data_IF_535005705168
#
_entry.id   IF_535005705168
#
_cell.length_a   1.000
_cell.length_b   1.000
_cell.length_c   1.000
_cell.angle_alpha   90.00
_cell.angle_beta   90.00
_cell.angle_gamma   90.00
#
_symmetry.space_group_name_H-M   'P 1'
#
loop_
_entity.id
_entity.type
_entity.pdbx_description
1 polymer ?
#
# COMPACT_ATOMS: atom_id res chain seq x y z
N UNK A 1 -19.98 7.30 10.88
CA UNK A 1 -20.18 6.68 12.02
C UNK A 1 -19.02 5.22 11.71
N UNK A 2 -18.19 5.91 11.08
CA UNK A 2 -17.15 4.44 10.91
C UNK A 2 -15.67 4.96 11.39
N UNK A 3 -15.42 5.63 11.92
CA UNK A 3 -14.37 6.31 12.58
C UNK A 3 -14.23 6.16 14.05
N UNK A 4 -15.18 5.15 14.79
CA UNK A 4 -14.99 4.89 16.42
C UNK A 4 -14.56 3.94 16.92
N UNK A 5 -13.17 3.12 16.12
CA UNK A 5 -12.23 2.09 16.20
C UNK A 5 -11.20 2.96 17.04
N UNK A 6 -10.68 2.05 17.79
CA UNK A 6 -9.08 2.58 18.38
C UNK A 6 -8.11 2.18 17.38
N UNK A 7 -7.12 2.82 17.59
CA UNK A 7 -6.00 1.93 16.88
C UNK A 7 -5.66 0.74 17.40
N UNK A 8 -5.62 0.57 18.42
CA UNK A 8 -5.84 -1.14 19.02
C UNK A 8 -6.94 -1.81 18.27
N UNK A 9 -7.89 -1.57 18.49
CA UNK A 9 -9.09 -2.69 17.83
C UNK A 9 -8.29 -2.78 16.16
N UNK A 10 -7.85 -1.30 15.17
CA UNK A 10 -7.74 -1.63 13.94
C UNK A 10 -6.63 -2.35 14.18
N UNK A 11 -5.90 -2.97 14.84
CA UNK A 11 -4.21 -3.52 14.54
C UNK A 11 -4.68 -4.78 14.84
N UNK A 12 -5.95 -5.04 16.25
CA UNK A 12 -6.18 -6.49 16.45
C UNK A 12 -7.11 -7.36 15.22
N UNK A 13 -8.03 -6.48 14.59
CA UNK A 13 -8.37 -6.81 13.25
C UNK A 13 -7.53 -7.35 12.27
N UNK A 14 -6.97 -6.59 11.60
CA UNK A 14 -5.50 -6.45 10.77
C UNK A 14 -4.99 -8.12 11.22
N UNK A 15 -4.33 -7.98 12.56
CA UNK A 15 -3.52 -9.39 13.23
C UNK A 15 -4.50 -10.60 12.69
N UNK A 16 -5.80 -10.61 13.08
CA UNK A 16 -6.37 -11.65 13.21
C UNK A 16 -7.02 -12.03 11.87
N UNK A 17 -6.81 -10.92 10.73
CA UNK A 17 -7.20 -11.36 9.17
C UNK A 17 -6.16 -11.50 8.28
N UNK A 18 -4.62 -11.39 9.34
CA UNK A 18 -3.42 -11.86 8.21
C UNK A 18 -3.28 -12.87 7.75
N UNK A 19 -3.24 -14.03 8.43
CA UNK A 19 -3.62 -15.37 7.92
C UNK A 19 -3.91 -15.71 7.09
N UNK A 20 -5.43 -15.65 6.96
CA UNK A 20 -6.33 -15.69 5.99
C UNK A 20 -5.84 -15.07 4.62
N UNK A 21 -5.46 -13.44 4.90
CA UNK A 21 -5.22 -12.82 3.57
C UNK A 21 -3.79 -13.32 3.19
N UNK A 22 -2.61 -13.75 3.58
CA UNK A 22 -1.62 -14.60 2.90
C UNK A 22 -2.49 -15.52 2.25
N UNK A 23 -2.68 -16.51 2.89
CA UNK A 23 -3.52 -17.51 2.39
C UNK A 23 -3.98 -17.31 0.91
N UNK A 24 -4.97 -16.24 1.00
CA UNK A 24 -5.96 -15.93 -0.17
C UNK A 24 -5.61 -15.58 -1.23
N UNK A 25 -4.24 -14.19 -1.09
CA UNK A 25 -4.38 -12.79 -1.75
C UNK A 25 -3.35 -13.18 -2.85
N UNK A 26 -2.47 -14.08 -2.90
CA UNK A 26 -1.85 -13.96 -4.52
C UNK A 26 -2.67 -14.98 -5.58
N UNK A 27 -4.00 -16.08 -5.28
CA UNK A 27 -4.79 -16.49 -6.11
C UNK A 27 -5.62 -15.82 -6.77
N UNK A 28 -5.94 -14.63 -5.66
CA UNK A 28 -6.34 -13.30 -6.34
C UNK A 28 -6.31 -12.53 -6.89
N UNK A 29 -5.02 -12.49 -6.63
CA UNK A 29 -4.18 -11.21 -7.18
C UNK A 29 -3.28 -11.41 -8.79
N UNK A 30 -3.12 -12.98 -9.04
CA UNK A 30 -3.67 -13.33 -10.29
C UNK A 30 -4.87 -13.62 -11.13
N UNK A 31 -5.83 -13.75 -10.41
CA UNK A 31 -7.51 -14.06 -10.90
C UNK A 31 -7.62 -12.30 -11.41
N UNK A 32 -7.33 -11.01 -10.52
CA UNK A 32 -8.02 -9.74 -10.98
C UNK A 32 -6.59 -8.92 -11.67
N UNK A 33 -5.82 -9.53 -12.62
CA UNK A 33 -4.63 -9.24 -13.19
C UNK A 33 -3.57 -8.25 -12.10
N UNK A 34 -3.65 -8.36 -10.68
CA UNK A 34 -3.23 -7.13 -10.08
C UNK A 34 -1.34 -7.61 -9.90
N UNK A 35 -1.07 -8.81 -10.01
CA UNK A 35 0.14 -9.63 -10.53
C UNK A 35 1.25 -8.66 -11.35
N UNK A 36 0.27 -8.49 -12.38
CA UNK A 36 0.51 -8.26 -14.01
C UNK A 36 1.26 -6.50 -13.57
N UNK A 37 0.08 -6.00 -12.98
CA UNK A 37 0.38 -4.55 -12.52
C UNK A 37 1.53 -4.05 -11.69
N UNK A 38 1.35 -4.98 -10.65
CA UNK A 38 3.02 -5.06 -9.78
C UNK A 38 3.87 -5.02 -10.58
N UNK A 39 3.80 -6.36 -11.03
CA UNK A 39 5.36 -6.11 -11.83
C UNK A 39 5.78 -4.97 -12.84
N UNK A 40 4.73 -4.55 -13.72
CA UNK A 40 4.77 -3.24 -14.18
C UNK A 40 5.16 -1.68 -13.70
N UNK A 41 4.59 -1.37 -12.61
CA UNK A 41 4.73 -0.68 -11.94
C UNK A 41 6.20 -0.66 -11.04
N UNK A 42 6.09 -1.53 -10.39
CA UNK A 42 7.27 -1.83 -9.16
C UNK A 42 8.59 -2.06 -10.04
N UNK A 43 8.66 -2.54 -11.03
CA UNK A 43 9.99 -2.65 -11.78
C UNK A 43 10.60 -1.55 -11.99
N UNK A 44 9.85 -0.44 -12.04
CA UNK A 44 10.22 1.20 -12.01
C UNK A 44 10.78 1.23 -10.44
N UNK A 45 11.05 1.16 -9.96
CA UNK A 45 11.80 1.19 -8.76
C UNK A 45 12.78 1.16 -8.59
N UNK A 46 13.90 1.94 -7.96
CA UNK A 46 14.89 2.63 -7.99
C UNK A 46 15.83 3.11 -6.85
N UNK A 47 17.26 2.82 -6.99
CA UNK A 47 17.55 3.43 -5.77
C UNK A 47 17.39 2.76 -4.30
N UNK A 48 17.86 3.58 -3.21
CA UNK A 48 17.15 3.27 -1.91
C UNK A 48 15.61 3.22 -2.32
N UNK A 49 14.81 1.92 -1.99
CA UNK A 49 13.42 1.62 -1.70
C UNK A 49 12.71 1.51 -0.45
N UNK A 50 11.98 2.29 -0.23
CA UNK A 50 10.57 1.89 0.98
C UNK A 50 9.24 1.29 0.53
N UNK A 51 9.44 0.47 1.13
CA UNK A 51 7.83 -0.10 0.92
C UNK A 51 6.97 -0.22 2.01
N UNK A 52 6.06 0.73 1.79
CA UNK A 52 5.39 1.04 3.29
C UNK A 52 3.71 0.24 2.92
N UNK A 53 3.60 -0.73 4.36
CA UNK A 53 2.57 -1.38 4.35
C UNK A 53 3.32 -2.52 3.74
N UNK A 54 4.38 -2.80 3.78
CA UNK A 54 4.96 -4.28 3.16
C UNK A 54 4.16 -5.52 3.19
N UNK A 55 3.32 -6.03 3.81
CA UNK A 55 2.69 -6.75 4.80
C UNK A 55 3.95 -7.76 4.84
N UNK A 56 3.53 -9.04 3.99
CA UNK A 56 4.23 -10.58 3.82
C UNK A 56 5.28 -10.37 2.60
N UNK A 57 5.60 -9.31 2.04
CA UNK A 57 6.59 -9.18 1.08
C UNK A 57 6.50 -8.80 -0.56
N UNK A 58 5.14 -8.70 -0.76
CA UNK A 58 4.84 -9.51 -2.25
C UNK A 58 5.19 -8.35 -3.21
N UNK A 59 5.72 -7.42 -2.99
CA UNK A 59 6.44 -6.24 -3.96
C UNK A 59 7.86 -6.60 -4.39
N UNK A 60 8.61 -6.96 -3.17
CA UNK A 60 10.09 -7.24 -2.83
C UNK A 60 10.54 -7.44 -4.20
N UNK A 61 9.72 -9.27 -5.05
CA UNK A 61 10.13 -9.76 -6.18
C UNK A 61 10.27 -9.19 -7.25
N UNK A 62 9.59 -7.95 -7.38
CA UNK A 62 9.51 -7.09 -8.23
C UNK A 62 10.72 -5.55 -8.84
N UNK A 63 11.26 -5.25 -7.53
CA UNK A 63 12.24 -4.29 -7.09
C UNK A 63 13.36 -4.55 -7.42
N UNK A 64 13.53 -5.46 -8.84
CA UNK A 64 14.77 -5.62 -9.85
C UNK A 64 16.11 -4.80 -9.76
N UNK A 65 15.21 -3.33 -10.01
CA UNK A 65 16.45 -1.85 -9.57
C UNK A 65 16.52 -1.58 -8.48
N UNK A 66 16.10 -2.10 -7.17
CA UNK A 66 16.38 -1.28 -6.01
C UNK A 66 17.92 -1.27 -5.68
N UNK A 67 18.40 -0.90 -5.41
CA UNK A 67 20.23 -0.78 -4.89
C UNK A 67 19.83 -1.24 -3.38
N UNK A 68 18.39 -0.68 -2.42
CA UNK A 68 18.34 -1.60 -0.98
C UNK A 68 17.06 -1.33 -0.81
N UNK A 69 16.25 -1.82 0.01
CA UNK A 69 15.18 -2.64 0.30
C UNK A 69 14.36 -2.46 1.97
N UNK A 70 13.77 -1.14 2.21
CA UNK A 70 13.31 -1.56 3.30
C UNK A 70 12.10 -1.80 3.68
N UNK A 71 11.36 -2.45 4.21
CA UNK A 71 9.81 -2.50 4.44
C UNK A 71 9.58 -2.08 5.93
N UNK A 72 8.36 -1.57 5.90
CA UNK A 72 7.39 -1.21 7.03
C UNK A 72 6.15 -1.71 6.83
N UNK A 73 5.97 -2.16 8.04
CA UNK A 73 4.91 -2.93 8.30
C UNK A 73 4.21 -2.19 9.89
N UNK A 74 3.16 -2.12 10.63
CA UNK A 74 2.84 -2.36 11.50
C UNK A 74 2.41 -3.74 12.69
N UNK A 75 2.02 -5.47 11.31
CA UNK A 75 1.72 -5.74 11.64
C UNK A 75 3.23 -6.92 11.96
N UNK A 76 3.62 -7.55 13.21
CA UNK A 76 4.57 -8.42 13.39
C UNK A 76 4.09 -9.80 13.06
N UNK A 77 2.74 -10.00 12.97
CA UNK A 77 2.68 -11.28 12.39
C UNK A 77 2.87 -11.43 10.61
N UNK A 78 2.69 -10.18 10.15
CA UNK A 78 3.08 -10.40 8.62
C UNK A 78 4.32 -10.04 8.31
N UNK A 79 5.22 -8.96 9.02
CA UNK A 79 6.68 -9.56 8.67
C UNK A 79 7.39 -10.41 9.26
N UNK A 80 6.76 -11.39 10.28
CA UNK A 80 7.29 -13.07 10.47
C UNK A 80 7.26 -13.33 9.16
N UNK A 81 6.06 -13.48 8.33
CA UNK A 81 5.86 -14.80 7.36
C UNK A 81 7.34 -13.66 6.09
N UNK A 82 6.99 -12.43 5.85
CA UNK A 82 8.05 -11.83 5.28
C UNK A 82 9.24 -12.31 5.45
N UNK A 83 9.71 -11.97 6.38
CA UNK A 83 11.13 -13.04 7.08
C UNK A 83 11.24 -13.96 6.38
N UNK A 84 10.47 -15.19 6.97
CA UNK A 84 10.50 -15.89 6.41
C UNK A 84 10.09 -16.71 4.44
N UNK A 85 9.56 -15.65 4.05
CA UNK A 85 9.45 -16.11 2.80
C UNK A 85 10.78 -15.23 1.74
N UNK A 86 11.43 -14.43 2.45
CA UNK A 86 13.13 -13.73 2.19
C UNK A 86 13.54 -14.69 2.57
N UNK A 87 14.04 -15.82 3.62
CA UNK A 87 14.91 -16.36 3.81
C UNK A 87 15.86 -17.34 3.03
N UNK A 88 15.57 -16.87 1.55
CA UNK A 88 16.14 -17.52 0.45
C UNK A 88 16.50 -16.89 -0.75
N UNK A 89 16.18 -15.40 -0.76
CA UNK A 89 15.93 -14.44 -1.50
C UNK A 89 17.24 -14.17 -1.87
N UNK A 90 17.86 -13.77 -3.35
CA UNK A 90 19.03 -13.22 -3.36
C UNK A 90 19.44 -12.18 -3.54
N UNK A 91 18.41 -11.12 -2.80
CA UNK A 91 18.50 -9.71 -1.67
C UNK A 91 18.14 -9.69 -0.76
N UNK A 92 19.05 -8.78 0.33
CA UNK A 92 18.41 -8.48 1.59
C UNK A 92 17.03 -7.11 1.64
N UNK A 93 16.40 -7.40 2.52
CA UNK A 93 15.35 -6.62 2.97
C UNK A 93 15.18 -6.23 4.38
N UNK A 94 15.49 -4.96 4.63
CA UNK A 94 15.43 -4.07 6.25
C UNK A 94 13.99 -4.18 6.47
N UNK A 95 13.52 -4.69 7.57
CA UNK A 95 12.17 -4.81 7.99
C UNK A 95 11.69 -4.18 9.01
N UNK A 96 11.25 -3.57 9.28
CA UNK A 96 10.54 -2.76 10.58
C UNK A 96 9.56 -2.98 10.99
N UNK A 97 8.91 -3.26 12.20
CA UNK A 97 7.80 -3.13 12.45
C UNK A 97 7.63 -0.81 13.27
N UNK A 98 6.52 -0.46 12.55
CA UNK A 98 6.53 0.98 12.78
C UNK A 98 5.16 0.68 11.82
N UNK A 99 4.43 2.35 12.23
CA UNK A 99 3.55 3.29 11.62
C UNK A 99 3.91 3.95 10.57
N UNK A 100 2.77 3.61 9.47
CA UNK A 100 2.70 4.43 8.22
C UNK A 100 2.51 6.00 8.44
N UNK A 101 2.06 6.03 9.67
CA UNK A 101 1.93 7.56 9.76
C UNK A 101 2.89 7.85 10.51
N UNK A 102 3.75 8.08 11.54
CA UNK A 102 4.33 8.34 11.43
C UNK A 102 6.04 7.79 11.33
N UNK A 103 6.36 8.06 10.14
CA UNK A 103 7.98 7.03 9.86
C UNK A 103 9.01 7.88 10.19
N UNK A 104 9.96 6.54 11.21
CA UNK A 104 10.91 7.05 11.74
C UNK A 104 12.13 6.96 10.84
N UNK A 105 11.71 7.23 9.90
CA UNK A 105 13.16 7.59 8.41
C UNK A 105 13.07 9.43 8.39
N UNK A 106 14.38 9.73 8.07
CA UNK A 106 14.53 11.25 7.88
C UNK A 106 14.03 11.32 6.57
N UNK A 107 13.63 12.96 6.59
CA UNK A 107 13.07 13.58 5.13
C UNK A 107 14.02 13.57 4.33
N UNK A 108 13.80 13.15 2.76
CA UNK A 108 13.97 13.28 1.48
C UNK A 108 15.21 11.85 1.68
N UNK A 109 15.18 10.82 2.42
CA UNK A 109 15.95 9.40 2.83
C UNK A 109 15.79 8.24 1.47
N UNK A 110 14.76 8.28 0.44
CA UNK A 110 14.37 7.04 0.02
C UNK A 110 13.99 7.94 -1.62
N UNK A 111 14.88 7.67 -3.05
CA UNK A 111 14.63 7.54 -4.25
C UNK A 111 13.54 7.15 -4.44
N UNK A 112 12.88 5.96 -4.33
CA UNK A 112 11.51 5.53 -4.26
C UNK A 112 10.37 5.20 -3.27
N UNK A 113 9.23 5.72 -2.65
CA UNK A 113 8.67 5.10 -1.86
C UNK A 113 7.74 4.32 -2.95
N UNK A 114 7.08 3.15 -2.44
CA UNK A 114 5.99 2.21 -2.71
C UNK A 114 5.13 2.09 -1.76
N UNK A 115 3.75 1.84 -1.98
CA UNK A 115 3.21 0.87 -1.58
C UNK A 115 1.78 -0.25 -2.37
N UNK A 116 1.01 -1.16 -1.95
CA UNK A 116 -0.04 -1.90 -2.35
C UNK A 116 -1.45 -1.86 -1.45
N UNK A 117 -2.15 -2.11 -1.79
CA UNK A 117 -2.90 -2.14 -1.37
C UNK A 117 -3.13 -2.01 0.27
N UNK A 118 -2.32 -1.05 0.87
CA UNK A 118 -2.35 -0.93 1.95
C UNK A 118 -3.28 0.33 2.59
N UNK A 119 -3.24 1.18 1.66
CA UNK A 119 -3.91 2.85 2.11
C UNK A 119 -5.25 2.81 2.82
N UNK A 120 -6.32 1.78 2.17
CA UNK A 120 -7.57 1.19 2.48
C UNK A 120 -7.34 0.55 3.89
N UNK A 121 -6.28 0.45 4.61
CA UNK A 121 -5.91 -0.34 5.52
C UNK A 121 -5.24 0.59 7.01
N UNK A 122 -4.23 1.52 6.71
CA UNK A 122 -4.01 2.69 7.37
C UNK A 122 -5.10 3.81 8.38
N UNK A 123 -4.54 3.44 9.04
CA UNK A 123 -5.96 4.44 9.97
C UNK A 123 -5.85 5.72 9.63
N UNK A 124 -4.83 6.59 9.65
CA UNK A 124 -5.16 8.12 8.83
C UNK A 124 -4.52 7.75 7.61
N UNK A 125 -5.34 7.57 6.41
CA UNK A 125 -4.16 7.30 4.90
C UNK A 125 -3.54 8.55 4.24
N UNK A 126 -4.60 9.60 4.66
CA UNK A 126 -3.76 10.89 4.23
C UNK A 126 -2.46 11.04 5.08
N UNK A 127 -2.32 11.51 6.26
CA UNK A 127 -1.41 11.17 7.03
C UNK A 127 0.01 10.27 6.72
N UNK A 128 -0.38 9.02 6.37
CA UNK A 128 0.33 7.60 5.96
C UNK A 128 0.87 8.51 4.38
N UNK A 129 0.12 8.73 3.46
CA UNK A 129 0.39 9.34 2.02
C UNK A 129 1.69 10.62 2.16
N UNK A 130 1.43 11.67 3.10
CA UNK A 130 2.03 12.65 3.90
C UNK A 130 3.33 12.40 3.58
N UNK A 131 3.35 11.63 5.06
CA UNK A 131 4.65 10.91 5.61
C UNK A 131 5.50 10.06 4.58
N UNK A 132 5.04 9.83 3.35
CA UNK A 132 5.62 9.19 2.09
C UNK A 132 6.22 10.43 1.07
N UNK A 133 5.57 11.05 1.50
CA UNK A 133 5.93 12.50 0.69
C UNK A 133 7.12 12.83 1.64
N UNK A 134 6.94 13.16 2.78
CA UNK A 134 8.41 13.51 3.62
C UNK A 134 9.26 12.65 3.48
N UNK A 135 9.47 11.77 3.65
CA UNK A 135 10.78 10.35 3.55
C UNK A 135 11.15 10.56 2.00
N UNK A 136 10.37 10.38 1.00
CA UNK A 136 10.57 10.47 -0.87
C UNK A 136 11.27 12.02 -1.00
N UNK A 137 12.66 11.35 -1.67
CA UNK A 137 13.35 12.93 -2.21
C UNK A 137 12.62 13.93 -2.65
N UNK A 138 13.26 14.76 -2.96
CA UNK A 138 12.31 15.78 -3.96
C UNK A 138 12.09 15.03 -5.48
N UNK A 139 13.40 14.65 -6.27
CA UNK A 139 13.71 13.94 -7.63
C UNK A 139 13.19 12.90 -7.64
N UNK A 140 12.52 12.27 -6.69
CA UNK A 140 12.29 10.59 -6.06
C UNK A 140 10.60 10.57 -6.62
N UNK A 141 10.43 9.22 -6.48
CA UNK A 141 8.92 9.17 -7.07
C UNK A 141 7.84 7.90 -6.20
N UNK A 142 6.57 8.28 -5.95
CA UNK A 142 5.73 7.34 -5.19
C UNK A 142 5.15 6.27 -6.25
N UNK A 143 5.41 5.03 -5.90
CA UNK A 143 4.56 4.24 -6.83
C UNK A 143 3.65 3.19 -6.08
N UNK A 144 2.21 3.64 -5.91
CA UNK A 144 1.10 2.99 -5.61
C UNK A 144 0.17 1.86 -6.83
N UNK A 145 -0.14 0.51 -6.08
CA UNK A 145 -1.14 0.08 -6.35
C UNK A 145 -2.16 -0.15 -5.30
N UNK A 146 -3.37 0.56 -5.01
CA UNK A 146 -4.64 0.53 -4.47
C UNK A 146 -5.80 0.11 -5.51
N UNK A 147 -7.11 -0.56 -4.95
CA UNK A 147 -8.22 -0.54 -4.92
C UNK A 147 -9.10 0.75 -4.15
N UNK A 148 -10.26 0.91 -4.81
CA UNK A 148 -11.08 1.80 -4.36
C UNK A 148 -12.27 1.76 -4.96
N UNK A 149 -13.97 2.46 -5.12
CA UNK A 149 -14.46 2.46 -5.68
C UNK A 149 -15.06 2.67 -6.63
N UNK A 150 -15.59 1.27 -7.08
CA UNK A 150 -15.60 0.93 -8.48
C UNK A 150 -16.56 2.29 -9.21
N UNK A 151 -16.45 2.52 -10.29
CA UNK A 151 -16.88 3.82 -11.23
C UNK A 151 -18.31 2.61 -12.23
N UNK A 152 -18.19 1.75 -12.00
CA UNK A 152 -19.85 1.16 -12.37
C UNK A 152 -20.36 0.55 -11.25
N UNK A 153 -21.52 1.72 -11.76
CA UNK A 153 -22.44 1.81 -10.03
C UNK A 153 -23.25 0.96 -9.61
N UNK A 154 -23.05 -0.47 -9.89
CA UNK A 154 -23.97 -1.58 -9.40
C UNK A 154 -22.92 -2.19 -8.42
N UNK A 155 -21.60 -2.00 -9.09
CA UNK A 155 -20.69 -2.71 -8.03
C UNK A 155 -20.30 -1.92 -7.02
N UNK A 156 -20.25 -0.01 -7.52
CA UNK A 156 -20.06 0.58 -6.14
C UNK A 156 -20.89 0.65 -4.86
N UNK A 157 -22.28 0.51 -5.46
CA UNK A 157 -23.59 0.16 -4.42
C UNK A 157 -23.59 -0.61 -3.61
N UNK A 158 -22.78 -2.12 -4.54
CA UNK A 158 -22.08 -3.19 -3.51
C UNK A 158 -21.61 -3.26 -2.60
N UNK A 159 -20.10 -2.39 -2.90
CA UNK A 159 -18.65 -1.98 -1.84
C UNK A 159 -19.54 -1.32 -0.94
N UNK A 160 -20.61 0.09 -1.43
CA UNK A 160 -20.71 1.21 -0.60
C UNK A 160 -21.96 -0.03 1.18
N UNK A 161 -23.10 -0.77 0.31
CA UNK A 161 -23.88 -1.36 1.51
C UNK A 161 -22.67 -2.88 2.15
N UNK A 162 -21.45 -3.21 1.43
CA UNK A 162 -21.15 -4.02 2.36
C UNK A 162 -19.34 -3.72 2.81
N UNK A 163 -19.41 -1.98 3.19
CA UNK A 163 -18.36 -1.75 3.92
C UNK A 163 -18.00 -2.01 5.58
N UNK A 164 -19.11 -1.91 5.94
CA UNK A 164 -19.07 -1.97 7.51
C UNK A 164 -18.89 -3.64 7.85
N UNK A 165 -19.19 -4.76 6.92
CA UNK A 165 -18.95 -6.07 7.14
C UNK A 165 -16.99 -6.30 6.19
N UNK A 166 -16.72 -5.36 5.50
CA UNK A 166 -15.91 -5.48 5.27
C UNK A 166 -14.47 -5.08 6.16
N UNK A 167 -14.70 -4.00 6.69
CA UNK A 167 -13.62 -3.33 7.81
C UNK A 167 -13.79 -4.40 8.86
N UNK A 168 -15.23 -5.02 9.25
CA UNK A 168 -14.74 -6.12 10.40
C UNK A 168 -14.25 -6.85 10.35
N UNK A 169 -14.21 -7.66 8.89
CA UNK A 169 -13.64 -9.29 8.65
C UNK A 169 -11.84 -8.73 8.36
N UNK A 170 -11.62 -7.40 8.12
CA UNK A 170 -9.95 -7.42 7.68
C UNK A 170 -10.06 -5.87 7.45
N UNK A 171 -10.19 -5.04 8.18
CA UNK A 171 -10.04 -3.47 8.94
C UNK A 171 -10.10 -3.14 7.15
N UNK A 172 -10.51 -3.13 6.02
CA UNK A 172 -10.27 -2.78 4.69
C UNK A 172 -11.65 -1.77 4.12
N UNK A 173 -11.50 -0.30 4.07
CA UNK A 173 -12.01 0.62 3.48
C UNK A 173 -12.02 0.33 2.03
N UNK A 174 -13.00 -0.38 1.04
CA UNK A 174 -12.77 -1.47 -0.24
C UNK A 174 -13.29 0.19 -0.79
N UNK A 175 -14.21 1.09 -0.51
CA UNK A 175 -14.79 2.08 -1.86
C UNK A 175 -14.14 3.48 -1.34
N UNK A 176 -13.14 3.66 -1.11
CA UNK A 176 -12.27 5.04 -1.03
C UNK A 176 -12.02 5.12 -2.23
N UNK A 177 -11.71 6.32 -2.68
CA UNK A 177 -11.32 7.10 -3.56
C UNK A 177 -9.56 7.50 -3.56
N UNK A 178 -8.73 6.38 -4.09
CA UNK A 178 -7.52 6.49 -3.73
C UNK A 178 -6.41 8.02 -4.35
N UNK A 179 -6.90 8.34 -5.76
CA UNK A 179 -6.76 9.30 -6.47
C UNK A 179 -7.45 10.75 -5.53
N UNK A 180 -7.99 11.09 -4.98
CA UNK A 180 -8.70 12.25 -4.05
C UNK A 180 -7.48 11.98 -2.78
N UNK A 181 -7.61 10.74 -1.73
CA UNK A 181 -6.55 10.93 -1.09
C UNK A 181 -5.22 11.14 -1.15
N UNK A 182 -4.37 11.08 -2.59
CA UNK A 182 -3.48 11.64 -2.90
C UNK A 182 -3.48 12.75 -3.39
N UNK A 183 -4.43 13.36 -3.92
CA UNK A 183 -4.47 15.26 -3.69
C UNK A 183 -4.38 15.48 -2.15
N UNK A 184 -5.28 15.29 -1.59
CA UNK A 184 -5.20 15.80 -0.30
C UNK A 184 -3.86 15.62 0.69
N UNK A 185 -3.19 14.73 0.12
CA UNK A 185 -1.93 14.50 0.52
C UNK A 185 -1.16 15.45 0.17
N UNK A 186 -1.44 15.78 -0.76
CA UNK A 186 -0.59 17.23 -1.66
C UNK A 186 0.24 16.24 -2.41
N UNK A 187 0.14 15.60 -3.04
CA UNK A 187 1.07 14.56 -3.72
C UNK A 187 0.73 14.88 -5.85
N UNK A 188 1.09 14.97 -6.37
CA UNK A 188 1.17 15.22 -7.52
C UNK A 188 0.96 13.68 -8.46
N UNK A 189 -0.27 13.61 -9.21
CA UNK A 189 -0.16 12.75 -9.63
C UNK A 189 0.31 12.49 -11.38
N UNK A 190 1.71 11.57 -11.41
CA UNK A 190 2.06 11.88 -13.19
C UNK A 190 1.37 10.85 -13.67
N UNK A 191 0.77 9.64 -13.58
CA UNK A 191 0.51 9.11 -14.44
C UNK A 191 -0.43 7.82 -13.24
N UNK A 192 -1.67 8.07 -13.82
CA UNK A 192 -2.91 7.06 -13.12
C UNK A 192 -3.31 6.45 -14.03
N UNK A 193 -3.49 4.69 -13.99
CA UNK A 193 -4.61 3.90 -15.00
C UNK A 193 -5.74 3.40 -13.44
N UNK A 194 -7.08 2.99 -14.31
CA UNK A 194 -7.87 2.32 -13.67
C UNK A 194 -8.10 0.85 -14.55
N UNK A 195 -8.00 0.00 -13.64
CA UNK A 195 -8.56 -1.33 -14.59
C UNK A 195 -9.34 -2.40 -13.34
N UNK A 196 -10.07 -3.25 -13.97
CA UNK A 196 -11.51 -3.85 -13.43
C UNK A 196 -12.60 -3.09 -12.61
N UNK A 197 -13.44 -2.99 -14.03
CA UNK A 197 -14.20 -2.21 -13.24
C UNK A 197 -14.25 -0.73 -13.05
N UNK A 198 -12.81 -0.37 -12.94
CA UNK A 198 -12.56 0.84 -12.27
C UNK A 198 -11.77 0.70 -10.39
N UNK A 199 -11.86 -0.44 -9.91
CA UNK A 199 -11.40 -0.98 -8.84
C UNK A 199 -10.03 -0.52 -8.33
N UNK A 200 -9.07 -1.02 -9.12
CA UNK A 200 -7.32 -0.95 -9.17
C UNK A 200 -7.20 -0.08 -9.59
N UNK A 201 -6.58 1.00 -9.17
CA UNK A 201 -5.87 2.20 -9.93
C UNK A 201 -4.07 1.70 -9.29
N UNK A 202 -3.63 1.91 -10.43
CA UNK A 202 -2.07 1.92 -10.50
C UNK A 202 -1.60 3.56 -10.85
N UNK A 203 -0.93 4.05 -9.48
CA UNK A 203 -0.21 5.19 -9.93
C UNK A 203 1.20 5.61 -9.83
N UNK A 204 1.66 6.56 -10.16
CA UNK A 204 3.03 7.23 -10.71
C UNK A 204 3.06 8.78 -9.67
N UNK A 205 3.61 8.75 -8.67
CA UNK A 205 3.23 9.97 -8.03
C UNK A 205 4.57 10.97 -7.87
N UNK A 206 4.65 12.46 -8.16
CA UNK A 206 5.63 13.13 -7.76
C UNK A 206 5.64 13.74 -6.18
N UNK A 207 6.70 13.74 -5.17
CA UNK A 207 6.57 14.01 -4.23
C UNK A 207 6.72 16.02 -3.85
N UNK A 208 7.23 16.53 -5.36
CA UNK A 208 7.44 17.64 -5.97
C UNK A 208 5.71 18.49 -5.24
N UNK A 209 5.74 19.69 -4.89
CA UNK A 209 4.16 20.35 -5.54
C UNK A 209 4.25 20.80 -6.78
N UNK A 210 3.42 20.65 -7.84
CA UNK A 210 3.35 21.26 -8.94
C UNK A 210 3.19 23.37 -8.04
N UNK A 211 4.54 23.55 -9.17
CA UNK A 211 4.73 24.61 -8.85
C UNK A 211 3.56 25.79 -9.22
#
# INVERSE_FOLDING_TARGET
>A
MLNNKSRTEWLQIHNRAAREYINSQWSREILFGVAKQRKKIFNQASGDVLDVGCGYGMNFPFLTQAKSITGIDFSSVMLAEARESMRNAPFKVDLHEGDAEALEFPNNSFDTVISSLSTCSFFDPIKALQEMRRVCKPDGKILLIEHGRSTWEWAAKYQDNHLHQQIEMGGCRWNQEPQELVKEAGLTILHATRTLLGVFHTMVLSPAKDG
#
